data_IF_622388757238
#
_entry.id   IF_622388757238
#
_cell.length_a   1.000
_cell.length_b   1.000
_cell.length_c   1.000
_cell.angle_alpha   90.00
_cell.angle_beta   90.00
_cell.angle_gamma   90.00
#
_symmetry.space_group_name_H-M   'P 1'
#
loop_
_entity.id
_entity.type
_entity.pdbx_description
1 polymer ?
#
# COMPACT_ATOMS: atom_id res chain seq x y z
N UNK A 1 4.66 -9.71 -24.20
CA UNK A 1 3.61 -9.73 -22.45
C UNK A 1 1.85 -9.95 -22.42
N UNK A 2 1.35 -10.56 -21.56
CA UNK A 2 -0.03 -10.92 -22.07
C UNK A 2 -0.50 -10.22 -20.88
N UNK A 3 -1.70 -9.14 -20.86
CA UNK A 3 -2.21 -8.35 -20.40
C UNK A 3 -2.84 -9.05 -19.35
N UNK A 4 -3.49 -9.97 -19.46
CA UNK A 4 -4.70 -10.87 -18.52
C UNK A 4 -3.13 -11.30 -17.60
N UNK A 5 -2.24 -12.03 -17.65
CA UNK A 5 -0.95 -12.57 -16.75
C UNK A 5 -0.94 -11.17 -15.70
N UNK A 6 -0.47 -10.26 -16.27
CA UNK A 6 -0.38 -9.10 -15.13
C UNK A 6 -1.64 -9.19 -14.60
N UNK A 7 -2.62 -8.91 -14.72
CA UNK A 7 -3.62 -8.50 -14.37
C UNK A 7 -3.88 -9.51 -13.18
N UNK A 8 -4.13 -11.10 -13.44
CA UNK A 8 -4.03 -11.88 -12.64
C UNK A 8 -2.92 -11.56 -12.03
N UNK A 9 -2.04 -11.71 -11.68
CA UNK A 9 -0.82 -11.37 -10.89
C UNK A 9 -1.52 -10.28 -9.88
N UNK A 10 -0.98 -9.08 -10.22
CA UNK A 10 -1.94 -7.85 -9.76
C UNK A 10 -2.85 -8.32 -8.31
N UNK A 11 -3.99 -8.81 -9.44
CA UNK A 11 -4.98 -9.01 -8.48
C UNK A 11 -4.95 -10.06 -7.34
N UNK A 12 -4.07 -10.94 -7.22
CA UNK A 12 -4.06 -12.15 -6.43
C UNK A 12 -2.96 -11.24 -5.18
N UNK A 13 -1.84 -10.63 -5.84
CA UNK A 13 -0.97 -9.85 -4.41
C UNK A 13 -1.82 -8.60 -3.75
N UNK A 14 -2.64 -7.63 -4.77
CA UNK A 14 -3.20 -6.76 -3.76
C UNK A 14 -4.78 -7.32 -3.19
N UNK A 15 -5.02 -8.79 -3.41
CA UNK A 15 -5.98 -9.37 -2.61
C UNK A 15 -5.60 -10.21 -1.50
N UNK A 16 -4.37 -11.01 -1.24
CA UNK A 16 -3.82 -10.93 -0.38
C UNK A 16 -3.23 -10.06 0.79
N UNK A 17 -2.28 -9.11 0.28
CA UNK A 17 -2.67 -7.66 1.23
C UNK A 17 -4.00 -7.17 1.23
N UNK A 18 -5.37 -7.52 1.34
CA UNK A 18 -6.17 -6.98 1.47
C UNK A 18 -6.58 -7.96 2.51
N UNK A 19 -6.43 -9.12 2.48
CA UNK A 19 -6.82 -10.38 3.47
C UNK A 19 -5.95 -9.92 4.02
N UNK A 20 -4.69 -10.22 4.22
CA UNK A 20 -3.50 -9.70 5.36
C UNK A 20 -4.26 -8.49 6.51
N UNK A 21 -4.83 -7.79 5.95
CA UNK A 21 -5.15 -6.15 6.70
C UNK A 21 -6.34 -5.97 6.95
N UNK A 22 -7.11 -7.11 6.86
CA UNK A 22 -8.78 -7.18 7.48
C UNK A 22 -8.58 -8.53 8.21
N UNK A 23 -7.18 -9.48 7.78
CA UNK A 23 -7.44 -10.43 9.04
C UNK A 23 -6.52 -9.57 10.65
N UNK A 24 -5.48 -9.10 9.91
CA UNK A 24 -4.92 -7.78 10.85
C UNK A 24 -5.70 -6.87 11.81
N UNK A 25 -6.85 -6.96 10.87
CA UNK A 25 -7.89 -5.30 11.91
C UNK A 25 -8.86 -6.02 12.66
N UNK A 26 -9.34 -7.21 12.80
CA UNK A 26 -9.56 -8.19 13.21
C UNK A 26 -9.21 -8.95 14.51
N UNK A 27 -8.45 -8.99 14.21
CA UNK A 27 -7.62 -10.14 15.27
C UNK A 27 -6.79 -9.23 16.10
N UNK A 28 -6.51 -7.73 15.60
CA UNK A 28 -6.03 -7.29 17.26
C UNK A 28 -7.47 -6.04 17.86
N UNK A 29 -8.25 -6.53 17.51
CA UNK A 29 -9.93 -6.25 18.30
C UNK A 29 -10.16 -7.13 19.07
N UNK A 30 -9.10 -8.51 18.64
CA UNK A 30 -9.90 -9.43 19.51
C UNK A 30 -9.55 -9.70 21.09
N UNK A 31 -10.11 -9.54 22.01
CA UNK A 31 -9.57 -9.40 23.52
C UNK A 31 -8.58 -10.49 23.90
N UNK A 32 -8.84 -11.90 23.54
CA UNK A 32 -8.15 -13.04 23.59
C UNK A 32 -6.55 -12.86 22.88
N UNK A 33 -6.46 -11.64 21.71
CA UNK A 33 -5.46 -11.73 21.46
C UNK A 33 -4.40 -10.45 21.86
N UNK A 34 -5.01 -9.44 22.97
CA UNK A 34 -4.75 -8.47 23.55
C UNK A 34 -3.31 -8.65 24.12
N UNK A 35 -2.86 -9.67 24.66
CA UNK A 35 -0.96 -9.66 24.94
C UNK A 35 -0.14 -9.82 23.75
N UNK A 36 -0.60 -10.40 23.11
CA UNK A 36 0.00 -10.02 21.30
C UNK A 36 0.71 -8.72 21.33
N UNK A 37 -0.98 -8.48 21.05
CA UNK A 37 -0.75 -7.07 19.84
C UNK A 37 -0.41 -6.00 20.91
N UNK A 38 -0.59 -5.66 22.03
CA UNK A 38 -0.59 -4.64 23.18
C UNK A 38 0.36 -4.84 24.28
N UNK A 39 1.09 -5.90 24.09
CA UNK A 39 2.20 -6.58 24.88
C UNK A 39 2.88 -5.70 25.72
N UNK A 40 3.55 -4.32 25.26
CA UNK A 40 4.09 -3.11 25.81
C UNK A 40 3.20 -2.28 26.59
N UNK A 41 1.95 -1.82 26.06
CA UNK A 41 1.37 -1.10 27.01
C UNK A 41 0.02 -2.28 27.87
N UNK A 42 0.39 -3.33 28.50
CA UNK A 42 -0.26 -4.02 29.23
C UNK A 42 0.57 -3.99 30.00
N UNK A 43 2.30 -4.33 29.87
CA UNK A 43 3.78 -4.34 30.96
C UNK A 43 3.81 -2.91 31.11
N UNK A 44 3.20 -1.66 30.86
CA UNK A 44 3.30 -0.61 31.47
C UNK A 44 1.74 0.04 32.47
N UNK A 45 1.12 -0.97 32.48
CA UNK A 45 -0.45 -0.61 32.60
C UNK A 45 -1.45 0.20 32.53
N UNK A 46 -0.77 0.20 31.11
CA UNK A 46 -1.71 1.71 30.29
C UNK A 46 -3.17 0.36 29.77
N UNK A 47 -3.88 1.50 30.15
CA UNK A 47 -5.42 0.62 29.36
C UNK A 47 -5.50 0.79 28.17
N UNK A 48 -6.18 -0.33 27.70
CA UNK A 48 -5.68 -0.94 25.73
C UNK A 48 -7.09 0.16 25.19
N UNK A 49 -7.13 0.37 24.59
CA UNK A 49 -8.13 1.44 23.51
C UNK A 49 -9.49 0.58 23.08
N UNK A 50 -9.32 -0.62 23.39
CA UNK A 50 -10.25 -2.01 23.02
C UNK A 50 -11.13 -2.30 24.25
N UNK A 51 -11.08 -1.94 25.37
CA UNK A 51 -11.24 -1.69 26.88
C UNK A 51 -12.21 -0.53 27.41
N UNK A 52 -12.48 1.01 26.29
CA UNK A 52 -12.81 1.98 26.89
C UNK A 52 -14.42 1.86 26.87
N UNK A 53 -14.87 0.99 25.72
CA UNK A 53 -16.15 0.75 25.41
C UNK A 53 -17.40 0.16 26.21
N UNK A 54 -17.02 0.70 27.45
CA UNK A 54 -18.08 -0.33 28.48
C UNK A 54 -19.59 0.63 28.80
N UNK A 55 -19.76 0.95 27.82
CA UNK A 55 -21.22 1.10 27.95
C UNK A 55 -22.39 0.67 26.63
N UNK A 56 -22.17 -0.76 26.12
CA UNK A 56 -22.58 -1.47 24.95
C UNK A 56 -22.61 -3.21 25.20
N UNK A 57 -22.82 -3.38 25.76
CA UNK A 57 -22.04 -4.70 25.60
C UNK A 57 -22.54 -5.86 24.52
N UNK A 58 -24.08 -5.95 23.82
CA UNK A 58 -24.20 -6.62 23.54
C UNK A 58 -24.59 -6.11 21.38
N UNK A 59 -24.13 -4.95 21.20
CA UNK A 59 -24.14 -4.39 20.11
C UNK A 59 -22.17 -4.61 19.53
N UNK A 60 -21.61 -4.49 20.54
CA UNK A 60 -19.67 -4.33 20.38
C UNK A 60 -19.16 -5.33 19.84
N UNK A 61 -19.90 -6.76 19.85
CA UNK A 61 -19.23 -8.20 19.51
C UNK A 61 -19.31 -8.19 18.25
N UNK A 62 -20.50 -7.81 17.99
CA UNK A 62 -20.26 -7.98 16.19
C UNK A 62 -20.07 -6.64 15.56
N UNK A 63 -19.13 -5.57 16.06
CA UNK A 63 -18.40 -4.10 15.62
C UNK A 63 -17.41 -5.05 15.25
N UNK A 64 -17.42 -6.08 16.75
CA UNK A 64 -15.39 -6.37 16.50
C UNK A 64 -15.14 -7.40 15.38
N UNK A 65 -15.98 -7.67 14.32
CA UNK A 65 -15.54 -8.34 13.37
C UNK A 65 -15.37 -7.70 12.13
N UNK A 66 -15.72 -6.16 12.02
CA UNK A 66 -15.95 -5.52 11.18
C UNK A 66 -14.59 -5.28 10.81
N UNK A 67 -13.90 -4.92 9.99
CA UNK A 67 -12.52 -4.58 10.05
C UNK A 67 -12.52 -2.89 9.51
N UNK A 68 -11.58 -2.27 10.91
CA UNK A 68 -11.27 -0.73 10.91
C UNK A 68 -10.07 -0.74 10.09
N UNK A 69 -10.03 0.28 9.87
CA UNK A 69 -8.89 0.96 9.00
C UNK A 69 -8.41 2.25 9.57
N UNK A 70 -9.54 2.75 10.92
CA UNK A 70 -8.81 4.14 11.81
C UNK A 70 -7.75 3.90 12.18
N UNK A 71 -7.23 2.18 12.79
CA UNK A 71 -5.39 2.65 13.13
C UNK A 71 -3.95 2.85 12.35
N UNK A 72 -4.75 2.89 11.17
CA UNK A 72 -3.85 3.13 9.67
C UNK A 72 -3.17 4.34 10.01
N UNK A 73 -4.24 5.91 10.19
CA UNK A 73 -3.84 7.23 9.71
C UNK A 73 -3.75 7.30 11.89
N UNK A 74 -4.37 6.58 12.54
CA UNK A 74 -3.57 7.02 14.04
C UNK A 74 -1.91 6.55 14.33
N UNK A 75 -1.65 5.45 13.33
CA UNK A 75 0.18 4.87 13.66
C UNK A 75 0.80 6.22 12.82
N UNK A 76 0.42 6.99 11.67
CA UNK A 76 0.95 8.12 11.19
C UNK A 76 1.06 9.43 12.03
N UNK A 77 -0.38 9.32 13.01
CA UNK A 77 -0.09 10.36 13.89
C UNK A 77 0.62 11.00 15.22
N UNK A 78 2.04 9.91 15.12
CA UNK A 78 2.03 9.28 16.33
C UNK A 78 3.73 10.55 16.36
N UNK A 79 3.80 10.85 17.21
CA UNK A 79 4.67 12.37 17.48
C UNK A 79 6.45 11.86 17.92
N UNK A 80 7.49 12.40 17.31
CA UNK A 80 8.42 11.83 17.39
C UNK A 80 9.15 11.77 18.96
N UNK A 81 8.82 13.05 19.51
CA UNK A 81 8.76 12.88 21.09
C UNK A 81 7.93 11.81 22.03
N UNK A 82 7.18 11.49 21.17
CA UNK A 82 6.00 10.63 21.84
C UNK A 82 6.87 8.80 21.61
N UNK A 83 7.50 8.52 20.31
CA UNK A 83 8.58 7.89 20.28
C UNK A 83 9.66 7.82 20.93
N UNK A 84 10.31 9.18 20.60
CA UNK A 84 11.38 8.67 21.70
C UNK A 84 11.03 8.40 23.28
N UNK A 85 10.13 9.05 24.11
CA UNK A 85 10.14 8.60 25.33
C UNK A 85 9.65 6.93 25.29
N UNK A 86 8.67 6.22 24.54
CA UNK A 86 7.87 5.40 24.56
C UNK A 86 9.04 3.78 24.09
N UNK A 87 9.97 3.93 23.17
CA UNK A 87 10.46 3.41 22.27
C UNK A 87 12.29 3.47 22.54
N UNK A 88 12.21 5.07 22.80
CA UNK A 88 13.81 5.24 23.32
C UNK A 88 14.75 5.90 21.15
N UNK A 89 15.75 6.14 21.38
CA UNK A 89 16.22 6.87 20.08
C UNK A 89 16.71 5.49 19.04
N UNK A 90 16.77 4.68 19.45
CA UNK A 90 17.04 3.43 18.24
C UNK A 90 16.02 3.82 16.91
N UNK A 91 14.56 3.27 17.83
CA UNK A 91 13.23 3.43 17.37
C UNK A 91 12.41 4.64 16.52
N UNK A 92 13.16 5.62 17.02
CA UNK A 92 13.33 7.00 16.63
C UNK A 92 13.93 7.20 15.29
N UNK A 93 14.75 6.37 14.93
CA UNK A 93 16.21 6.95 14.09
C UNK A 93 15.37 5.99 12.97
N UNK A 94 15.14 5.22 13.00
CA UNK A 94 14.22 4.37 11.95
C UNK A 94 12.81 4.81 11.78
N UNK A 95 12.23 5.24 12.64
CA UNK A 95 11.11 6.14 12.17
C UNK A 95 11.37 7.09 11.14
N UNK A 96 12.17 7.74 11.55
CA UNK A 96 12.82 8.96 10.95
C UNK A 96 13.29 8.72 9.51
N UNK A 97 14.14 7.37 9.14
CA UNK A 97 14.75 7.41 8.11
C UNK A 97 13.39 6.73 7.56
N UNK A 98 12.56 6.43 7.82
CA UNK A 98 11.26 5.61 7.31
C UNK A 98 10.37 7.09 6.98
N UNK A 99 10.01 8.20 7.56
CA UNK A 99 9.58 9.34 7.71
C UNK A 99 9.88 10.20 6.82
N UNK A 100 11.13 10.62 6.70
CA UNK A 100 12.13 11.66 5.81
C UNK A 100 12.10 11.11 5.08
N UNK A 101 13.03 9.69 4.71
CA UNK A 101 12.87 8.97 3.22
C UNK A 101 11.81 8.61 2.88
N UNK A 102 10.52 8.25 2.88
CA UNK A 102 9.16 7.91 2.61
C UNK A 102 8.82 9.16 2.14
N UNK A 103 9.08 10.11 3.04
CA UNK A 103 7.68 11.23 2.90
C UNK A 103 8.62 12.45 1.62
N UNK A 104 9.71 12.46 1.56
CA UNK A 104 10.15 13.16 0.28
C UNK A 104 10.67 12.54 -0.64
N UNK A 105 11.05 11.29 -0.63
CA UNK A 105 11.19 10.31 -1.93
C UNK A 105 9.89 9.86 -2.54
N UNK A 106 8.72 9.74 -1.59
CA UNK A 106 7.28 9.52 -1.96
C UNK A 106 7.11 10.82 -2.82
N UNK A 107 7.22 11.97 -2.28
CA UNK A 107 6.82 13.01 -2.75
C UNK A 107 7.47 13.42 -4.38
N UNK A 108 8.49 13.10 -4.54
CA UNK A 108 9.50 13.38 -5.64
C UNK A 108 8.86 12.07 -6.64
N UNK A 109 8.90 10.76 -6.37
CA UNK A 109 8.41 9.55 -6.87
C UNK A 109 7.52 9.75 -7.69
N UNK A 110 6.36 10.01 -7.00
CA UNK A 110 5.09 10.31 -7.36
C UNK A 110 5.06 11.93 -8.46
N UNK A 111 5.60 12.40 -8.43
CA UNK A 111 5.41 13.43 -9.20
C UNK A 111 6.45 13.30 -10.19
N UNK A 112 7.39 12.51 -10.18
CA UNK A 112 8.34 12.03 -11.44
C UNK A 112 7.22 11.32 -12.00
N UNK A 113 7.02 10.17 -10.95
CA UNK A 113 5.88 9.20 -12.21
C UNK A 113 4.88 9.45 -12.89
N UNK A 114 3.96 10.34 -12.30
CA UNK A 114 2.96 10.79 -12.67
C UNK A 114 3.24 11.67 -13.91
N UNK A 115 3.98 12.59 -13.72
CA UNK A 115 5.08 13.23 -15.10
C UNK A 115 5.38 12.29 -16.22
N UNK A 116 5.84 10.82 -15.60
CA UNK A 116 6.45 10.19 -16.87
C UNK A 116 5.26 8.96 -17.22
N UNK A 117 4.42 8.58 -16.70
CA UNK A 117 2.98 8.03 -16.90
C UNK A 117 2.08 8.94 -17.71
N UNK A 118 2.09 10.12 -17.81
CA UNK A 118 1.18 11.09 -18.16
C UNK A 118 1.98 10.94 -20.04
N UNK A 119 3.60 11.09 -20.06
CA UNK A 119 3.93 11.49 -21.02
C UNK A 119 4.07 9.81 -22.07
N UNK A 120 3.98 8.70 -21.12
CA UNK A 120 3.83 7.61 -21.59
C UNK A 120 2.51 7.21 -22.36
N UNK A 121 1.57 7.86 -21.64
CA UNK A 121 -0.21 7.39 -21.55
C UNK A 121 -0.57 8.22 -23.06
N UNK A 122 -0.22 9.41 -23.22
CA UNK A 122 -0.57 10.35 -24.26
C UNK A 122 0.20 10.99 -25.56
N UNK A 123 1.71 10.30 -25.10
CA UNK A 123 2.11 10.50 -26.24
C UNK A 123 3.06 9.45 -26.61
N UNK A 124 3.79 8.38 -25.58
CA UNK A 124 4.49 6.70 -26.04
C UNK A 124 3.42 5.85 -26.64
N UNK A 125 2.03 5.67 -26.08
CA UNK A 125 1.04 4.94 -26.23
C UNK A 125 0.70 4.99 -27.76
N UNK A 126 0.14 6.06 -28.37
CA UNK A 126 -0.52 6.03 -29.57
C UNK A 126 0.59 6.68 -30.56
N UNK A 127 1.61 6.93 -30.23
CA UNK A 127 2.82 6.35 -31.52
C UNK A 127 3.28 5.49 -31.51
N UNK A 128 3.89 4.84 -30.18
CA UNK A 128 3.95 3.43 -30.47
C UNK A 128 2.74 2.64 -31.41
N UNK A 129 1.38 2.72 -30.89
CA UNK A 129 0.20 1.54 -31.80
C UNK A 129 0.18 2.33 -33.15
N UNK A 130 0.24 3.22 -33.34
CA UNK A 130 0.21 3.96 -34.71
C UNK A 130 0.94 3.33 -36.04
N UNK A 131 1.85 2.71 -35.50
CA UNK A 131 2.66 1.74 -36.31
C UNK A 131 2.25 1.32 -37.56
N UNK A 132 3.09 1.08 -38.98
CA UNK A 132 2.14 0.33 -39.41
C UNK A 132 2.99 -0.48 -40.07
N UNK A 133 4.18 -1.02 -38.92
CA UNK A 133 5.24 -1.72 -39.40
C UNK A 133 5.52 -3.12 -38.58
N UNK A 134 4.65 -3.15 -37.20
CA UNK A 134 5.13 -4.16 -36.24
C UNK A 134 4.42 -5.85 -36.93
N UNK A 135 5.55 -6.95 -36.15
CA UNK A 135 5.17 -8.45 -36.90
C UNK A 135 3.72 -8.73 -36.06
N UNK A 136 2.93 -9.82 -36.73
CA UNK A 136 1.83 -9.98 -36.47
C UNK A 136 1.12 -9.65 -34.92
N UNK A 137 0.41 -8.69 -35.48
CA UNK A 137 -0.84 -8.60 -34.50
C UNK A 137 -1.37 -9.80 -33.66
N UNK A 138 -0.36 -10.30 -32.36
CA UNK A 138 -0.95 -11.16 -31.56
C UNK A 138 -2.31 -10.27 -30.70
N UNK A 139 -3.10 -10.21 -30.97
CA UNK A 139 -4.64 -9.51 -30.23
C UNK A 139 -4.81 -9.45 -28.79
N UNK A 140 -3.70 -10.36 -28.22
CA UNK A 140 -3.13 -10.39 -26.70
C UNK A 140 -2.13 -9.75 -26.24
N UNK A 141 -1.62 -9.50 -26.88
CA UNK A 141 0.08 -9.16 -26.39
C UNK A 141 0.57 -7.51 -26.22
N UNK A 142 0.74 -7.41 -25.71
CA UNK A 142 0.96 -5.57 -25.06
C UNK A 142 2.77 -5.41 -26.21
N UNK A 143 3.12 -6.09 -26.63
CA UNK A 143 3.58 -5.68 -27.70
C UNK A 143 3.89 -4.30 -28.59
N UNK A 144 2.44 -4.29 -28.80
CA UNK A 144 1.67 -3.22 -29.84
C UNK A 144 1.94 -2.14 -29.14
N UNK A 145 2.15 -1.81 -27.97
CA UNK A 145 2.29 -0.47 -27.10
C UNK A 145 4.03 -0.03 -26.71
N UNK A 146 4.35 -1.18 -27.82
CA UNK A 146 6.47 -0.58 -26.77
C UNK A 146 7.17 -0.51 -28.17
N UNK A 147 8.45 -0.62 -27.84
CA UNK A 147 9.15 -0.01 -28.93
C UNK A 147 9.68 -1.25 -30.34
N UNK A 148 9.17 -2.13 -29.42
CA UNK A 148 8.52 -3.28 -30.63
C UNK A 148 7.85 -3.81 -31.92
N UNK A 149 7.06 -2.68 -31.48
CA UNK A 149 5.99 -2.15 -32.68
C UNK A 149 6.47 -1.25 -33.93
N UNK A 150 7.70 -0.59 -33.12
CA UNK A 150 8.14 0.27 -34.52
C UNK A 150 9.33 -0.43 -35.38
N UNK A 151 9.22 -0.21 -36.56
CA UNK A 151 10.21 -0.63 -38.03
C UNK A 151 11.33 0.32 -37.52
N UNK A 152 12.05 -1.17 -37.97
CA UNK A 152 13.81 -0.31 -37.84
C UNK A 152 14.14 0.35 -39.31
N UNK A 153 15.02 1.20 -38.81
CA UNK A 153 14.91 3.00 -39.26
C UNK A 153 13.84 3.79 -39.74
N UNK A 154 12.42 3.78 -38.69
CA UNK A 154 12.29 4.48 -38.84
C UNK A 154 12.50 5.88 -37.64
N UNK A 155 12.16 7.26 -38.12
CA UNK A 155 12.48 8.62 -37.42
C UNK A 155 11.35 8.46 -36.12
N UNK A 156 11.49 7.30 -35.62
CA UNK A 156 10.08 7.60 -34.44
C UNK A 156 11.19 7.28 -33.18
#
# INVERSE_FOLDING_TARGET
MNAQSLFASAAINIGLALITIFLFSILKKQPSNAPIYYSRRLSHRHPIPSHHHHHNWCCSTLLRFLPSVSWIPQAFRVSEDEILHTSGLDALVVIRLFKFGSFFLLLLFINFFVACSLVGLLVLLPLNYTSPGGPYKSSHSMDSFTISNISRGSNR
#
